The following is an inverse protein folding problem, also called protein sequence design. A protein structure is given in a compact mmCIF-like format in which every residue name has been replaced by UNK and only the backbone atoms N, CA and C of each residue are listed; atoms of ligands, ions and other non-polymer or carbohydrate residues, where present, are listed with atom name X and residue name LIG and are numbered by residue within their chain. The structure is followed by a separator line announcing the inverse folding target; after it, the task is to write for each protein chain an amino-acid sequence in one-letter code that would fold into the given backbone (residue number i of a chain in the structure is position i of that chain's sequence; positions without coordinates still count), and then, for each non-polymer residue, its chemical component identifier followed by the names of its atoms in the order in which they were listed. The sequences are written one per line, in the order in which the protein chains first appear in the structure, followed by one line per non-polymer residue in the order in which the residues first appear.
data_IF_422003934665
#
_entry.id   IF_422003934665
#
_cell.length_a   1.000
_cell.length_b   1.000
_cell.length_c   1.000
_cell.angle_alpha   90.00
_cell.angle_beta   90.00
_cell.angle_gamma   90.00
#
_symmetry.space_group_name_H-M   'P 1'
#
loop_
_entity.id
_entity.type
_entity.pdbx_description
1 polymer ?
#
# COMPACT_ATOMS: atom_id res chain seq x y z
N UNK A 1 -13.90 -2.62 -13.36
CA UNK A 1 -13.36 -3.19 -13.96
C UNK A 1 -12.18 -4.38 -13.32
N UNK A 2 -12.18 -5.73 -13.61
CA UNK A 2 -11.61 -6.49 -12.47
C UNK A 2 -10.31 -6.28 -13.42
N UNK A 3 -9.05 -6.59 -12.75
CA UNK A 3 -7.85 -7.11 -12.37
C UNK A 3 -7.45 -8.12 -11.81
N UNK A 4 -6.30 -9.31 -12.55
CA UNK A 4 -5.92 -9.92 -11.93
C UNK A 4 -4.19 -9.44 -11.16
N UNK A 5 -4.49 -9.30 -9.67
CA UNK A 5 -2.88 -8.39 -9.17
C UNK A 5 -1.92 -10.17 -8.52
N UNK A 6 -0.95 -10.03 -9.15
CA UNK A 6 0.33 -10.67 -8.52
C UNK A 6 0.82 -10.07 -8.02
N UNK A 7 1.58 -10.35 -6.74
CA UNK A 7 2.51 -9.47 -5.81
C UNK A 7 3.50 -10.29 -5.03
N UNK A 8 4.52 -9.87 -4.66
CA UNK A 8 5.82 -10.28 -3.75
C UNK A 8 6.10 -9.24 -2.76
N UNK A 9 5.62 -9.45 -1.52
CA UNK A 9 6.16 -8.64 -0.64
C UNK A 9 7.38 -8.84 0.28
N UNK A 10 8.06 -8.46 0.81
CA UNK A 10 8.90 -8.23 1.83
C UNK A 10 8.85 -7.25 2.47
N UNK A 11 9.43 -7.40 4.10
CA UNK A 11 9.81 -6.32 5.16
C UNK A 11 10.98 -5.84 4.95
N UNK A 12 11.82 -4.20 5.16
CA UNK A 12 13.43 -4.37 4.17
C UNK A 12 13.72 -3.65 5.99
N UNK A 13 15.26 -4.29 6.31
CA UNK A 13 15.75 -3.48 7.48
C UNK A 13 15.86 -1.82 6.74
N UNK A 14 15.93 -1.20 7.42
CA UNK A 14 16.18 0.42 7.43
C UNK A 14 17.65 0.63 6.55
N UNK A 15 18.28 -0.05 6.59
CA UNK A 15 19.68 0.49 5.65
C UNK A 15 19.28 -0.22 4.60
N UNK A 16 18.76 -1.49 4.43
CA UNK A 16 18.41 -2.42 2.61
C UNK A 16 17.67 -1.33 2.14
N UNK A 17 16.42 -0.87 3.09
CA UNK A 17 15.57 0.66 2.42
C UNK A 17 16.17 1.70 2.01
N UNK A 18 16.99 2.26 2.64
CA UNK A 18 17.92 3.89 2.16
C UNK A 18 18.66 3.12 0.99
N UNK A 19 19.39 2.20 0.78
CA UNK A 19 20.18 1.71 -0.26
C UNK A 19 19.37 1.55 -1.50
N UNK A 20 18.39 0.85 -1.19
CA UNK A 20 17.17 0.73 -2.64
C UNK A 20 16.74 2.52 -2.78
N UNK A 21 16.36 3.16 -2.22
CA UNK A 21 15.72 4.60 -2.16
C UNK A 21 17.01 5.02 -2.96
N UNK A 22 18.08 5.17 -2.87
CA UNK A 22 18.91 6.25 -3.51
C UNK A 22 19.16 5.62 -5.46
N UNK A 23 18.66 4.36 -5.59
CA UNK A 23 18.48 3.39 -6.81
C UNK A 23 17.30 4.52 -7.67
N UNK A 24 16.17 4.27 -6.31
CA UNK A 24 14.74 5.03 -6.97
C UNK A 24 15.00 6.50 -6.83
N UNK A 25 15.63 7.40 -6.79
CA UNK A 25 15.62 8.61 -6.40
C UNK A 25 14.73 9.24 -7.80
N UNK A 26 15.00 8.91 -8.68
CA UNK A 26 13.82 9.58 -9.96
C UNK A 26 12.04 9.46 -9.80
N UNK A 27 12.06 8.52 -8.74
CA UNK A 27 10.39 8.61 -8.52
C UNK A 27 9.94 9.13 -7.38
N UNK A 28 9.69 10.13 -7.77
CA UNK A 28 8.10 10.78 -6.33
C UNK A 28 7.59 9.82 -5.59
N UNK A 29 8.17 10.15 -4.52
CA UNK A 29 7.18 9.58 -3.29
C UNK A 29 5.65 10.03 -2.79
N UNK A 30 5.14 9.07 -3.42
CA UNK A 30 3.41 9.06 -2.92
C UNK A 30 2.93 8.95 -1.74
N UNK A 31 2.40 9.74 -0.95
CA UNK A 31 1.51 9.52 0.47
C UNK A 31 -0.03 9.26 -0.20
N UNK A 32 0.34 8.23 0.45
CA UNK A 32 -1.48 7.12 0.27
C UNK A 32 -1.79 6.96 2.08
N UNK A 33 -3.11 7.67 2.35
CA UNK A 33 -3.65 7.62 3.36
C UNK A 33 -5.17 5.88 3.16
N UNK A 34 -4.65 4.94 3.45
CA UNK A 34 -5.53 3.58 3.60
C UNK A 34 -6.82 3.73 4.50
N UNK A 35 -7.90 3.71 4.26
CA UNK A 35 -9.30 3.45 5.38
C UNK A 35 -9.84 2.11 5.24
N UNK A 36 -9.44 1.52 6.18
CA UNK A 36 -9.92 -0.28 6.31
C UNK A 36 -11.12 -0.08 6.38
N UNK A 37 -11.88 -0.93 5.85
CA UNK A 37 -13.39 -1.37 6.52
C UNK A 37 -13.50 -2.59 6.69
N UNK A 38 -14.52 -2.94 7.34
CA UNK A 38 -14.64 -4.42 8.49
C UNK A 38 -15.89 -4.19 8.35
N UNK A 39 -16.62 -5.64 8.77
CA UNK A 39 -17.61 -5.72 9.25
C UNK A 39 -17.35 -5.95 11.15
N UNK A 40 -18.59 -5.64 11.79
CA UNK A 40 -18.03 -6.07 13.41
C UNK A 40 -17.85 -7.09 13.60
N UNK A 41 -17.95 -7.82 13.12
CA UNK A 41 -17.32 -9.00 13.49
C UNK A 41 -16.24 -9.64 12.42
N UNK A 42 -15.70 -9.14 11.84
CA UNK A 42 -13.75 -9.43 10.81
C UNK A 42 -14.23 -10.07 9.66
N UNK A 43 -15.59 -10.36 9.51
CA UNK A 43 -16.29 -11.27 7.98
C UNK A 43 -15.35 -11.17 7.04
N UNK A 44 -14.83 -10.26 6.97
CA UNK A 44 -14.27 -9.48 5.46
C UNK A 44 -12.59 -10.03 5.77
N UNK A 45 -12.01 -9.74 6.86
CA UNK A 45 -10.25 -10.77 7.18
C UNK A 45 -10.52 -12.02 6.91
N UNK A 46 -11.71 -13.35 7.82
CA UNK A 46 -11.50 -14.05 7.65
C UNK A 46 -11.65 -14.77 6.38
N UNK A 47 -12.41 -13.78 5.60
CA UNK A 47 -12.64 -14.71 4.19
C UNK A 47 -11.57 -13.69 3.19
N UNK A 48 -10.22 -13.25 3.77
CA UNK A 48 -9.13 -12.71 3.16
C UNK A 48 -9.23 -11.94 1.90
N UNK A 49 -10.62 -11.31 2.13
CA UNK A 49 -11.15 -10.11 1.19
C UNK A 49 -10.72 -8.60 1.73
N UNK A 50 -9.80 -8.43 1.90
CA UNK A 50 -9.08 -6.67 2.64
C UNK A 50 -10.22 -5.20 1.43
N UNK A 51 -10.59 -4.72 2.56
CA UNK A 51 -11.60 -3.59 2.10
C UNK A 51 -11.26 -2.58 2.53
N UNK A 52 -10.82 -1.21 1.14
CA UNK A 52 -9.95 0.08 1.41
C UNK A 52 -10.47 1.19 0.78
N UNK A 53 -10.82 2.13 1.43
CA UNK A 53 -10.61 3.31 0.56
C UNK A 53 -9.65 4.03 0.48
N UNK A 54 -8.75 4.47 -0.45
CA UNK A 54 -7.60 5.23 -0.82
C UNK A 54 -8.25 7.01 -1.74
N UNK A 55 -8.52 7.45 -0.60
CA UNK A 55 -8.58 9.28 -1.77
C UNK A 55 -6.83 9.42 -1.76
N UNK A 56 -7.09 9.09 -3.22
CA UNK A 56 -5.86 9.95 -3.93
C UNK A 56 -5.72 11.23 -3.34
N UNK A 57 -4.68 11.79 -2.85
CA UNK A 57 -4.36 13.21 -2.54
C UNK A 57 -3.40 13.63 -3.12
N UNK A 58 -3.00 14.49 -4.16
CA UNK A 58 -1.77 15.28 -4.91
C UNK A 58 -1.10 16.07 -3.72
N UNK A 59 -0.19 15.85 -3.31
CA UNK A 59 0.64 16.86 -2.68
C UNK A 59 1.45 17.43 -3.42
N UNK A 60 0.34 19.07 -3.51
CA UNK A 60 1.08 20.39 -4.03
C UNK A 60 2.07 20.90 -3.07
N UNK A 61 3.15 21.06 -3.35
CA UNK A 61 4.40 21.37 -3.03
C UNK A 61 4.16 22.93 -2.94
#
# INVERSE_FOLDING_TARGET
MKQLEIELKTLLKKDDYNHLKKQFAHVAPVHQKNYYIDTPDFQLREKRLPCAFAPFQIALN
#
